data_IF_149512924209
#
_entry.id   IF_149512924209
#
_cell.length_a   1.000
_cell.length_b   1.000
_cell.length_c   1.000
_cell.angle_alpha   90.00
_cell.angle_beta   90.00
_cell.angle_gamma   90.00
#
_symmetry.space_group_name_H-M   'P 1'
#
loop_
_entity.id
_entity.type
_entity.pdbx_description
1 polymer ?
#
# COMPACT_ATOMS: atom_id res chain seq x y z
N UNK A 1 -5.01 -3.72 -11.88
CA UNK A 1 -6.38 -4.25 -11.62
C UNK A 1 -7.45 -3.65 -11.51
N UNK A 2 -8.93 -4.46 -12.14
CA UNK A 2 -10.16 -3.96 -11.85
C UNK A 2 -10.07 -2.95 -11.25
N UNK A 3 -9.99 -2.99 -9.82
CA UNK A 3 -10.15 -1.86 -8.91
C UNK A 3 -9.31 -0.63 -8.85
N UNK A 4 -8.03 -0.97 -9.09
CA UNK A 4 -7.53 0.73 -9.51
C UNK A 4 -7.63 1.22 -10.70
N UNK A 5 -8.59 0.56 -12.08
CA UNK A 5 -9.26 1.26 -12.61
C UNK A 5 -9.73 2.17 -12.47
N UNK A 6 -11.26 1.41 -11.38
CA UNK A 6 -12.39 1.99 -10.89
C UNK A 6 -12.20 3.05 -10.00
N UNK A 7 -10.58 2.74 -8.87
CA UNK A 7 -10.36 4.07 -8.02
C UNK A 7 -10.01 5.03 -8.85
N UNK A 8 -9.37 5.03 -9.86
CA UNK A 8 -8.70 5.89 -10.89
C UNK A 8 -9.66 6.90 -11.39
N UNK A 9 -10.62 6.34 -11.90
CA UNK A 9 -12.22 6.70 -12.38
C UNK A 9 -12.81 7.50 -11.45
N UNK A 10 -12.71 7.49 -10.37
CA UNK A 10 -13.63 7.71 -9.27
C UNK A 10 -12.89 9.31 -8.88
N UNK A 11 -11.51 8.73 -8.73
CA UNK A 11 -10.80 10.21 -8.40
C UNK A 11 -11.07 10.82 -9.46
N UNK A 12 -11.03 10.86 -10.85
CA UNK A 12 -11.06 11.89 -12.27
C UNK A 12 -12.28 12.90 -11.69
N UNK A 13 -13.76 11.67 -11.33
CA UNK A 13 -14.92 12.47 -11.44
C UNK A 13 -15.01 13.16 -9.92
N UNK A 14 -14.35 13.09 -8.78
CA UNK A 14 -14.19 13.93 -7.45
C UNK A 14 -13.52 14.78 -7.88
N UNK A 15 -11.90 15.09 -8.67
CA UNK A 15 -12.00 16.21 -8.73
C UNK A 15 -12.34 16.98 -10.23
N UNK A 16 -13.23 16.60 -10.75
CA UNK A 16 -13.92 17.09 -11.52
C UNK A 16 -15.39 17.97 -10.68
N UNK A 17 -15.76 16.88 -10.04
CA UNK A 17 -16.82 17.55 -9.18
C UNK A 17 -16.55 18.59 -8.37
N UNK A 18 -15.17 19.08 -7.79
CA UNK A 18 -14.57 20.32 -7.55
C UNK A 18 -14.49 21.29 -8.31
N UNK A 19 -14.35 21.09 -9.47
CA UNK A 19 -13.48 22.26 -10.87
C UNK A 19 -14.90 22.94 -10.98
N UNK A 20 -15.65 22.07 -11.45
CA UNK A 20 -16.57 22.21 -12.74
C UNK A 20 -17.53 23.22 -11.46
N UNK A 21 -18.75 23.67 -12.63
CA UNK A 21 -20.07 24.61 -11.89
C UNK A 21 -21.08 23.65 -11.49
N UNK A 22 -21.85 24.07 -10.62
CA UNK A 22 -22.30 23.16 -9.94
C UNK A 22 -23.88 22.87 -10.35
N UNK A 23 -23.78 23.10 -11.37
CA UNK A 23 -25.09 23.18 -11.87
C UNK A 23 -25.06 21.73 -13.01
N UNK A 24 -24.13 20.99 -12.78
CA UNK A 24 -23.67 20.08 -14.11
C UNK A 24 -23.01 18.82 -12.65
N UNK A 25 -22.81 18.93 -10.78
CA UNK A 25 -22.85 18.25 -10.55
C UNK A 25 -23.43 17.18 -10.45
N UNK A 26 -24.74 17.00 -10.86
CA UNK A 26 -26.14 16.25 -10.88
C UNK A 26 -26.20 15.24 -11.93
N UNK A 27 -25.27 15.53 -12.97
CA UNK A 27 -24.74 14.29 -13.78
C UNK A 27 -23.38 13.34 -13.03
N UNK A 28 -22.72 13.79 -12.33
CA UNK A 28 -21.85 13.39 -11.80
C UNK A 28 -21.79 12.70 -10.41
N UNK A 29 -22.53 13.34 -10.12
CA UNK A 29 -22.71 12.37 -8.32
C UNK A 29 -23.21 11.23 -8.36
N UNK A 30 -24.24 10.67 -9.57
CA UNK A 30 -24.77 9.59 -9.69
C UNK A 30 -23.50 8.34 -10.39
N UNK A 31 -22.76 8.74 -11.14
CA UNK A 31 -21.39 8.20 -12.16
C UNK A 31 -20.42 7.88 -10.95
N UNK A 32 -20.66 8.71 -9.46
CA UNK A 32 -19.53 8.46 -8.73
C UNK A 32 -20.11 7.19 -7.30
N UNK A 33 -21.34 7.28 -7.27
CA UNK A 33 -21.95 6.25 -6.97
C UNK A 33 -22.01 5.41 -7.27
N UNK A 34 -22.21 5.13 -8.71
CA UNK A 34 -22.24 3.85 -9.89
C UNK A 34 -20.63 3.50 -9.05
N UNK A 35 -19.75 4.08 -9.52
CA UNK A 35 -18.25 3.63 -9.32
C UNK A 35 -17.67 3.38 -7.79
N UNK A 36 -18.23 3.94 -7.28
CA UNK A 36 -18.67 3.14 -5.54
C UNK A 36 -19.04 1.76 -5.42
N UNK A 37 -19.99 1.52 -5.80
CA UNK A 37 -20.91 0.37 -5.64
C UNK A 37 -19.84 -1.02 -6.96
N UNK A 38 -19.45 -0.65 -7.71
CA UNK A 38 -18.59 -1.38 -8.34
C UNK A 38 -17.34 -1.77 -7.79
N UNK A 39 -16.66 -0.93 -7.41
CA UNK A 39 -15.72 -1.13 -6.46
C UNK A 39 -16.22 -1.71 -5.22
N UNK A 40 -17.22 -1.75 -4.60
CA UNK A 40 -17.46 -2.59 -3.32
C UNK A 40 -17.79 -3.85 -4.22
N UNK A 41 -18.26 -4.18 -4.93
CA UNK A 41 -18.80 -5.58 -5.52
C UNK A 41 -17.40 -6.10 -6.04
N UNK A 42 -16.42 -5.41 -6.38
CA UNK A 42 -15.37 -5.81 -6.89
C UNK A 42 -14.31 -6.68 -5.93
N UNK A 43 -14.32 -5.89 -4.63
CA UNK A 43 -13.57 -5.55 -3.18
C UNK A 43 -14.57 -7.26 -2.60
N UNK A 44 -15.92 -7.19 -2.50
CA UNK A 44 -16.61 -8.62 -2.24
C UNK A 44 -15.98 -9.82 -3.18
N UNK A 45 -15.89 -9.52 -4.23
CA UNK A 45 -15.16 -10.82 -5.23
C UNK A 45 -13.90 -11.14 -5.03
N UNK A 46 -13.02 -10.13 -4.24
CA UNK A 46 -11.62 -10.64 -4.10
C UNK A 46 -11.70 -11.48 -2.71
N UNK A 47 -12.83 -10.72 -1.34
CA UNK A 47 -12.45 -11.74 -0.26
C UNK A 47 -13.24 -12.77 -0.86
N UNK A 48 -14.11 -12.81 -1.67
CA UNK A 48 -15.15 -14.50 -1.57
C UNK A 48 -13.54 -15.34 -2.34
N UNK A 49 -12.79 -15.27 -3.30
CA UNK A 49 -11.84 -15.40 -4.03
C UNK A 49 -10.64 -15.61 -2.89
N UNK A 50 -9.98 -15.43 -1.96
CA UNK A 50 -9.32 -14.94 -0.88
C UNK A 50 -9.75 -16.39 0.13
N UNK A 51 -11.22 -16.03 0.82
CA UNK A 51 -11.89 -17.34 1.22
C UNK A 51 -11.70 -18.65 0.72
N UNK A 52 -12.25 -18.65 -0.62
CA UNK A 52 -12.32 -19.77 -1.44
C UNK A 52 -11.09 -20.62 -1.71
N UNK A 53 -9.82 -20.22 -1.28
CA UNK A 53 -8.48 -20.71 -1.32
C UNK A 53 -7.81 -21.17 -0.01
N UNK A 54 -7.71 -22.25 0.42
CA UNK A 54 -7.22 -22.22 1.49
C UNK A 54 -5.01 -21.72 2.09
N UNK A 55 -5.21 -21.66 1.20
CA UNK A 55 -3.51 -21.28 0.53
C UNK A 55 -3.99 -19.48 0.87
N UNK A 56 -4.71 -18.74 0.02
CA UNK A 56 -4.82 -17.07 0.68
C UNK A 56 -5.43 -17.16 1.94
N UNK A 57 -6.16 -17.63 2.19
CA UNK A 57 -6.91 -18.04 3.36
C UNK A 57 -5.64 -17.23 4.18
N UNK A 58 -4.96 -18.53 4.70
CA UNK A 58 -3.47 -18.41 5.49
C UNK A 58 -2.83 -17.20 5.74
N UNK A 59 -2.46 -16.85 4.26
CA UNK A 59 -1.69 -15.79 4.12
C UNK A 59 -2.38 -14.60 4.12
N UNK A 60 -3.82 -14.61 3.97
CA UNK A 60 -4.82 -13.93 4.57
C UNK A 60 -4.54 -13.39 6.20
N UNK A 61 -4.43 -14.09 6.74
CA UNK A 61 -4.57 -14.17 8.30
C UNK A 61 -3.71 -13.86 9.09
N UNK A 62 -2.31 -14.40 8.20
CA UNK A 62 -1.14 -13.79 8.84
C UNK A 62 -0.73 -12.79 8.68
N UNK A 63 -1.23 -12.35 7.56
CA UNK A 63 -1.25 -10.82 6.83
C UNK A 63 -1.57 -9.70 8.08
N UNK A 64 -3.23 -9.65 7.77
CA UNK A 64 -3.82 -9.35 8.94
C UNK A 64 -3.91 -9.33 10.55
N UNK A 65 -3.13 -10.34 11.10
CA UNK A 65 -2.39 -10.34 12.36
C UNK A 65 -1.74 -9.15 12.90
N UNK A 66 -1.29 -8.67 12.17
CA UNK A 66 -0.34 -7.04 11.97
C UNK A 66 -1.24 -6.12 12.30
N UNK A 67 -1.02 -5.55 13.22
CA UNK A 67 -1.73 -4.08 13.53
C UNK A 67 -1.22 -3.33 12.63
N UNK A 68 -2.42 -2.62 11.94
CA UNK A 68 -1.95 -1.73 10.24
C UNK A 68 -2.53 -2.22 9.39
N UNK A 69 -2.41 -3.88 9.32
CA UNK A 69 -2.46 -4.31 7.85
C UNK A 69 -3.86 -4.36 7.59
N UNK A 70 -5.09 -3.76 7.06
CA UNK A 70 -6.33 -4.22 6.85
C UNK A 70 -6.62 -5.14 5.19
N UNK A 71 -8.05 -5.27 4.86
CA UNK A 71 -8.43 -6.52 4.43
C UNK A 71 -7.67 -6.12 2.40
N UNK A 72 -7.32 -4.70 2.52
CA UNK A 72 -7.21 -3.85 1.19
C UNK A 72 -5.63 -4.72 0.91
N UNK A 73 -5.03 -4.04 1.98
CA UNK A 73 -3.35 -4.04 2.21
C UNK A 73 -3.31 -5.97 1.64
N UNK A 74 -3.71 -6.77 2.90
CA UNK A 74 -3.65 -8.10 2.53
C UNK A 74 -3.50 -8.87 1.74
N UNK A 75 -5.02 -8.25 0.69
CA UNK A 75 -5.44 -8.51 -1.18
C UNK A 75 -4.08 -8.17 -1.72
N UNK A 76 -4.21 -7.19 -1.40
CA UNK A 76 -3.06 -6.38 -2.53
C UNK A 76 -1.20 -6.71 -2.75
N UNK A 77 -1.11 -7.58 -1.60
CA UNK A 77 0.13 -8.08 -1.03
C UNK A 77 0.22 -9.69 -1.52
N UNK A 78 -0.91 -10.24 -1.47
CA UNK A 78 -1.22 -11.89 -1.64
C UNK A 78 -1.41 -11.86 -3.22
N UNK A 79 -2.54 -10.75 -4.25
CA UNK A 79 -2.41 -10.88 -5.65
C UNK A 79 -0.95 -10.25 -6.49
N UNK A 80 -0.20 -9.04 -5.64
CA UNK A 80 0.75 -8.31 -6.66
C UNK A 80 1.95 -8.52 -6.02
N UNK A 81 2.29 -9.48 -5.14
CA UNK A 81 3.66 -9.85 -3.95
C UNK A 81 3.47 -11.45 -3.77
N UNK A 82 3.10 -12.37 -4.75
CA UNK A 82 3.04 -13.91 -4.10
C UNK A 82 4.59 -14.24 -4.05
N UNK A 83 5.67 -13.62 -3.99
CA UNK A 83 7.01 -14.37 -4.30
C UNK A 83 7.52 -14.14 -2.08
N UNK A 84 6.60 -12.87 -1.81
CA UNK A 84 6.50 -12.66 0.01
C UNK A 84 6.68 -13.80 0.88
N UNK A 85 7.67 -14.10 1.43
CA UNK A 85 7.73 -15.09 2.35
C UNK A 85 9.27 -16.10 1.88
N UNK A 86 9.18 -16.12 0.51
CA UNK A 86 10.00 -17.05 -0.30
C UNK A 86 11.51 -16.22 -0.47
N UNK A 87 11.26 -15.00 -0.52
CA UNK A 87 12.26 -13.75 -0.69
C UNK A 87 13.14 -13.29 0.17
N UNK A 88 14.56 -12.81 0.39
CA UNK A 88 14.71 -12.21 1.04
C UNK A 88 14.34 -10.54 1.54
N UNK A 89 14.73 -10.21 2.55
CA UNK A 89 14.12 -8.73 2.70
C UNK A 89 14.59 -7.80 2.22
N UNK A 90 15.57 -7.87 1.64
CA UNK A 90 16.34 -6.40 0.41
C UNK A 90 15.42 -7.06 -0.36
N UNK A 91 15.29 -7.95 -1.56
CA UNK A 91 14.69 -8.04 -3.02
C UNK A 91 13.39 -7.97 -2.56
N UNK A 92 12.12 -8.38 -1.69
CA UNK A 92 11.06 -7.65 -1.15
C UNK A 92 10.90 -6.04 -0.80
N UNK A 93 11.77 -5.56 -0.48
CA UNK A 93 11.80 -4.21 0.02
C UNK A 93 11.84 -3.45 -1.39
N UNK A 94 13.04 -4.14 -2.45
CA UNK A 94 13.35 -3.47 -3.65
C UNK A 94 11.68 -3.55 -4.71
N UNK A 95 11.43 -5.10 -4.58
CA UNK A 95 10.48 -5.14 -5.06
C UNK A 95 8.88 -4.76 -5.11
N UNK A 96 8.62 -4.33 -3.44
CA UNK A 96 7.91 -3.17 -3.55
C UNK A 96 7.98 -1.80 -3.67
N UNK A 97 9.57 -1.15 -3.76
CA UNK A 97 9.59 -0.54 -4.09
C UNK A 97 10.00 0.91 -3.20
N UNK A 98 10.01 0.02 -2.15
CA UNK A 98 10.78 1.39 -0.89
C UNK A 98 11.97 0.84 -0.63
N UNK A 99 13.31 0.30 -1.24
CA UNK A 99 14.70 0.53 -0.73
C UNK A 99 15.02 1.73 -1.65
N UNK A 100 15.76 2.49 -0.88
CA UNK A 100 16.58 3.38 -1.41
C UNK A 100 17.18 3.10 -2.35
N UNK A 101 17.68 3.77 -3.47
CA UNK A 101 18.60 3.50 -4.40
C UNK A 101 19.47 4.33 -4.72
N UNK A 102 20.72 4.34 -4.87
CA UNK A 102 21.77 5.07 -5.37
C UNK A 102 21.76 5.31 -6.24
N UNK A 103 21.84 7.16 -6.77
CA UNK A 103 21.73 7.53 -7.88
C UNK A 103 23.46 8.42 -8.01
N UNK A 104 24.40 7.76 -8.04
CA UNK A 104 25.76 7.94 -7.85
C UNK A 104 26.44 7.57 -9.40
N UNK A 105 27.45 8.45 -9.95
CA UNK A 105 27.78 8.24 -11.40
C UNK A 105 29.63 9.18 -11.01
N UNK A 106 30.53 8.19 -11.24
CA UNK A 106 32.01 8.69 -11.21
C UNK A 106 32.18 9.46 -9.31
N UNK A 107 31.95 11.05 -10.91
CA UNK A 107 32.13 12.23 -9.50
C UNK A 107 30.42 12.65 -9.13
N UNK A 108 29.86 12.10 -9.43
CA UNK A 108 28.59 12.45 -8.88
C UNK A 108 27.81 11.71 -8.52
N UNK A 109 27.11 12.34 -7.27
CA UNK A 109 26.88 11.73 -5.57
C UNK A 109 25.31 12.45 -5.75
N UNK A 110 24.49 11.72 -6.19
CA UNK A 110 22.87 12.29 -5.93
C UNK A 110 22.21 11.54 -4.84
N UNK A 111 21.05 12.52 -4.43
CA UNK A 111 20.25 12.06 -2.80
C UNK A 111 19.95 10.71 -3.48
N UNK A 112 19.53 9.55 -2.74
CA UNK A 112 19.27 8.15 -2.57
C UNK A 112 18.14 8.54 -2.57
N UNK A 113 16.91 7.94 -3.66
CA UNK A 113 15.76 8.05 -3.28
C UNK A 113 15.11 6.15 -4.24
N UNK A 114 13.52 6.65 -3.66
CA UNK A 114 13.37 4.99 -4.02
C UNK A 114 12.56 4.83 -5.39
N UNK A 115 12.50 4.28 -5.67
CA UNK A 115 12.12 4.33 -6.97
C UNK A 115 11.64 2.72 -7.80
N UNK A 116 11.39 2.68 -9.17
CA UNK A 116 10.87 1.36 -9.49
C UNK A 116 9.96 0.51 -8.49
N UNK A 117 9.81 -0.97 -8.37
CA UNK A 117 9.03 -1.50 -8.18
C UNK A 117 7.45 -1.83 -8.29
N UNK A 118 6.60 -2.19 -7.85
CA UNK A 118 5.32 -2.76 -7.59
C UNK A 118 4.67 -1.23 -7.14
N UNK A 119 4.97 -0.03 -7.84
CA UNK A 119 4.22 1.08 -7.10
C UNK A 119 2.97 0.84 -6.37
N UNK A 120 1.81 0.09 -6.99
CA UNK A 120 0.67 -0.10 -7.17
C UNK A 120 0.45 -0.33 -5.13
N UNK A 121 1.29 -1.47 -5.30
CA UNK A 121 1.61 -2.04 -3.24
C UNK A 121 1.93 -0.81 -2.98
N UNK A 122 3.06 -0.64 -2.97
CA UNK A 122 3.34 0.80 -2.65
C UNK A 122 2.08 2.11 -1.91
N UNK A 123 1.42 2.11 -3.10
CA UNK A 123 0.65 3.24 -2.69
C UNK A 123 -0.18 2.81 -1.66
N UNK A 124 -0.82 1.31 -1.86
CA UNK A 124 -1.83 0.80 -0.91
C UNK A 124 -1.16 0.73 0.68
N UNK A 125 0.29 0.42 0.59
CA UNK A 125 1.09 0.12 1.95
C UNK A 125 1.21 1.77 2.54
N UNK A 126 1.73 2.59 1.63
CA UNK A 126 1.72 4.23 2.09
C UNK A 126 0.15 4.69 3.29
N UNK A 127 -1.08 4.26 2.18
CA UNK A 127 -2.06 4.70 2.78
C UNK A 127 -2.16 3.49 4.45
N UNK A 128 -2.05 2.55 4.40
CA UNK A 128 -2.04 1.82 5.42
C UNK A 128 -1.10 2.28 6.43
N UNK A 129 0.03 2.54 6.06
CA UNK A 129 1.03 3.20 7.19
C UNK A 129 0.24 4.50 8.01
N UNK A 130 -0.22 5.32 6.95
CA UNK A 130 -0.24 6.48 7.86
C UNK A 130 -1.74 5.98 8.55
N UNK A 131 -2.32 4.91 8.86
CA UNK A 131 -3.28 4.63 10.08
C UNK A 131 -2.31 3.81 11.01
N UNK A 132 -1.32 2.60 10.23
CA UNK A 132 -0.70 1.92 11.13
C UNK A 132 0.14 2.13 12.18
N UNK A 133 0.76 4.07 11.91
CA UNK A 133 1.77 4.98 12.47
C UNK A 133 0.60 5.29 13.60
N UNK A 134 -0.58 5.95 14.00
CA UNK A 134 -1.59 6.29 14.87
C UNK A 134 -1.80 5.03 15.79
N UNK A 135 -2.19 3.63 15.27
CA UNK A 135 -3.07 2.30 16.34
C UNK A 135 -1.34 1.91 16.78
N UNK A 136 -0.23 1.51 16.11
CA UNK A 136 0.75 0.87 16.31
C UNK A 136 1.95 1.14 17.06
N UNK A 137 2.14 1.29 18.23
CA UNK A 137 3.23 1.29 18.72
C UNK A 137 4.43 1.95 18.27
N UNK A 138 5.11 0.43 17.85
CA UNK A 138 6.11 0.15 17.21
C UNK A 138 6.64 1.59 16.22
N UNK A 139 5.45 1.33 15.10
CA UNK A 139 5.87 2.39 13.85
C UNK A 139 5.45 3.76 14.57
N UNK A 140 4.70 4.22 15.32
CA UNK A 140 4.66 5.19 16.04
C UNK A 140 5.73 5.71 17.09
N UNK A 141 6.62 5.19 18.06
CA UNK A 141 8.20 5.31 17.82
C UNK A 141 8.89 5.36 16.73
N UNK A 142 9.29 4.27 16.01
CA UNK A 142 9.85 4.47 14.94
C UNK A 142 10.05 5.84 14.00
N UNK A 143 8.33 5.70 13.39
CA UNK A 143 8.31 7.16 12.60
C UNK A 143 8.71 8.65 13.54
N UNK A 144 8.28 8.75 14.94
CA UNK A 144 8.73 9.64 16.09
C UNK A 144 10.33 10.12 15.83
N UNK A 145 10.73 9.34 16.37
CA UNK A 145 12.79 8.60 16.33
C UNK A 145 13.41 9.80 15.19
N UNK A 146 12.44 9.32 13.94
CA UNK A 146 13.14 9.59 12.23
C UNK A 146 12.90 11.13 12.16
N UNK A 147 11.57 11.82 12.45
CA UNK A 147 11.31 13.06 13.04
C UNK A 147 12.16 13.96 13.91
N UNK A 148 12.31 13.34 15.45
CA UNK A 148 13.39 14.06 15.83
C UNK A 148 14.80 14.80 15.69
N UNK A 149 15.28 13.10 14.27
CA UNK A 149 16.40 12.98 13.61
C UNK A 149 16.11 14.37 12.28
N UNK A 150 15.00 14.87 12.64
CA UNK A 150 15.30 15.71 11.35
C UNK A 150 14.86 15.57 9.61
N UNK A 151 13.91 14.27 9.82
CA UNK A 151 13.78 13.28 8.57
C UNK A 151 12.63 13.96 8.10
N UNK A 152 12.58 14.34 6.93
CA UNK A 152 11.26 14.48 6.09
C UNK A 152 9.88 13.79 6.15
N UNK A 153 8.82 14.33 6.96
CA UNK A 153 7.42 13.24 7.09
C UNK A 153 7.81 11.91 6.25
N UNK A 154 7.28 12.55 4.52
CA UNK A 154 7.33 11.11 3.66
C UNK A 154 8.60 10.40 3.64
N UNK A 155 9.75 10.42 3.95
CA UNK A 155 10.71 9.71 4.20
C UNK A 155 10.59 8.52 5.26
N UNK A 156 10.27 9.29 6.73
CA UNK A 156 10.20 8.63 8.08
C UNK A 156 8.73 7.32 8.04
N UNK A 157 7.89 7.96 6.88
CA UNK A 157 6.51 6.86 6.62
C UNK A 157 7.44 6.07 5.64
N UNK A 158 8.16 6.56 4.50
CA UNK A 158 8.90 5.31 3.39
C UNK A 158 9.25 4.03 4.23
N UNK A 159 10.36 4.54 5.43
CA UNK A 159 11.30 3.92 5.95
C UNK A 159 10.42 2.77 7.61
N UNK A 160 9.30 3.78 7.81
CA UNK A 160 8.28 2.79 8.54
C UNK A 160 7.71 1.42 7.32
N UNK A 161 6.96 1.66 6.10
CA UNK A 161 6.85 1.02 5.40
C UNK A 161 8.32 0.05 5.03
N UNK A 162 9.02 0.27 4.83
CA UNK A 162 9.75 -0.98 4.36
C UNK A 162 10.32 -1.98 6.02
N UNK A 163 10.40 -0.87 6.95
CA UNK A 163 10.13 -2.21 8.39
C UNK A 163 8.99 -3.07 8.62
N UNK A 164 7.81 -2.65 7.97
CA UNK A 164 6.69 -3.54 8.00
C UNK A 164 7.15 -4.51 6.57
N UNK A 165 7.62 -3.96 5.54
CA UNK A 165 7.72 -5.27 4.32
C UNK A 165 8.93 -6.45 4.94
N UNK A 166 9.94 -6.02 5.41
CA UNK A 166 10.66 -6.64 6.28
C UNK A 166 10.10 -7.92 7.44
N UNK A 167 8.93 -6.88 8.26
CA UNK A 167 8.18 -7.87 9.47
C UNK A 167 7.24 -9.08 8.32
N UNK A 168 6.41 -8.22 7.95
CA UNK A 168 5.62 -9.41 6.63
C UNK A 168 6.23 -10.70 5.90
N UNK A 169 7.41 -10.01 5.53
CA UNK A 169 8.01 -10.79 5.02
C UNK A 169 8.47 -12.18 5.54
N UNK A 170 9.37 -11.75 6.76
CA UNK A 170 9.36 -12.89 7.71
C UNK A 170 8.03 -13.80 8.43
N UNK A 171 6.69 -12.70 8.55
CA UNK A 171 5.89 -13.73 8.98
C UNK A 171 5.61 -14.85 8.26
N UNK A 172 5.48 -14.35 7.03
CA UNK A 172 5.12 -15.60 5.70
C UNK A 172 5.85 -16.58 5.41
N UNK A 173 7.06 -16.09 5.82
CA UNK A 173 8.18 -17.44 6.08
C UNK A 173 8.20 -17.90 6.77
N UNK A 174 8.17 -17.58 8.08
CA UNK A 174 7.73 -18.51 9.54
C UNK A 174 6.41 -18.75 9.85
N UNK A 175 5.35 -18.36 9.11
CA UNK A 175 3.98 -19.18 9.14
C UNK A 175 3.27 -18.03 10.72
N UNK A 176 3.83 -17.73 11.21
CA UNK A 176 3.17 -17.03 12.56
C UNK A 176 2.70 -15.04 12.01
#
# INVERSE_FOLDING_TARGET
TRRNQLLTMQTMERNRLQILPKNISSTITPILTALKNQIEKVEAKIAKLIESCPEYQAKNTILQSMPGVGKVLAASLISNVPELGFITNKQASSLIGVAPITRESGRFKGKRLIQGGRSQVRTVMYMAMMSAIQCNPVFKATYERLLTAGKPKKVAIVACMRKMVVILNSMLRDGV
#
